data_IF_575794292891
#
_entry.id   IF_575794292891
#
_cell.length_a   1.000
_cell.length_b   1.000
_cell.length_c   1.000
_cell.angle_alpha   90.00
_cell.angle_beta   90.00
_cell.angle_gamma   90.00
#
_symmetry.space_group_name_H-M   'P 1'
#
loop_
_entity.id
_entity.type
_entity.pdbx_description
1 polymer ?
#
# COMPACT_ATOMS: atom_id res chain seq x y z
N UNK A 1 -5.15 8.60 7.54
CA UNK A 1 -5.39 10.25 7.44
C UNK A 1 -4.85 10.75 5.88
N UNK A 2 -4.94 11.29 4.98
CA UNK A 2 -4.93 12.45 5.57
C UNK A 2 -5.82 13.86 4.14
N UNK A 3 -5.79 12.98 2.70
CA UNK A 3 -6.77 13.62 1.86
C UNK A 3 -8.35 14.03 2.01
N UNK A 4 -8.87 13.11 2.59
CA UNK A 4 -9.98 13.24 3.36
C UNK A 4 -10.21 13.99 4.34
N UNK A 5 -9.39 14.03 5.39
CA UNK A 5 -9.33 14.78 6.82
C UNK A 5 -8.52 15.80 6.94
N UNK A 6 -7.79 16.58 5.53
CA UNK A 6 -7.18 17.79 5.59
C UNK A 6 -7.61 19.21 4.78
N UNK A 7 -9.36 18.54 4.18
CA UNK A 7 -10.11 19.72 3.55
C UNK A 7 -11.45 19.83 3.79
N UNK A 8 -11.99 19.00 4.70
CA UNK A 8 -13.23 19.31 5.25
C UNK A 8 -12.74 20.14 6.71
N UNK A 9 -13.53 21.60 7.07
CA UNK A 9 -13.55 21.83 8.97
C UNK A 9 -14.49 20.76 9.37
N UNK A 10 -13.73 20.05 10.41
CA UNK A 10 -14.38 18.61 11.04
C UNK A 10 -15.43 18.95 12.20
N UNK A 11 -16.00 20.07 11.77
CA UNK A 11 -17.38 20.48 13.11
C UNK A 11 -18.40 19.60 13.34
N UNK A 12 -18.63 18.41 12.29
CA UNK A 12 -20.02 17.62 12.79
C UNK A 12 -19.84 16.07 12.03
N UNK A 13 -18.87 15.19 11.80
CA UNK A 13 -18.76 13.93 11.26
C UNK A 13 -18.69 13.29 12.25
N UNK A 14 -19.11 11.87 12.02
CA UNK A 14 -19.09 10.93 13.26
C UNK A 14 -17.73 10.19 13.14
N UNK A 15 -17.18 10.30 14.80
CA UNK A 15 -15.85 9.44 14.80
C UNK A 15 -15.65 8.57 14.13
N UNK A 16 -15.94 8.17 12.85
CA UNK A 16 -15.57 6.51 12.48
C UNK A 16 -14.53 6.21 12.05
N UNK A 17 -13.38 6.16 13.91
CA UNK A 17 -12.18 6.70 14.10
C UNK A 17 -11.51 4.68 13.36
N UNK A 18 -11.41 4.63 12.06
CA UNK A 18 -10.80 3.85 11.43
C UNK A 18 -9.28 3.91 11.92
N UNK A 19 -8.64 2.72 13.09
CA UNK A 19 -7.11 2.91 13.18
C UNK A 19 -6.77 3.06 11.85
N UNK A 20 -5.81 4.54 12.16
CA UNK A 20 -5.07 5.16 10.78
C UNK A 20 -3.99 3.93 10.26
N UNK A 21 -3.44 3.37 10.91
CA UNK A 21 -2.93 1.99 10.39
C UNK A 21 -3.54 0.98 10.22
N UNK A 22 -4.93 0.48 10.90
CA UNK A 22 -5.67 -0.32 9.36
C UNK A 22 -5.74 -0.15 8.27
N UNK A 23 -6.04 1.79 8.11
CA UNK A 23 -6.17 2.14 6.98
C UNK A 23 -4.70 2.20 5.73
N UNK A 24 -3.76 2.60 6.81
CA UNK A 24 -2.53 2.53 5.72
C UNK A 24 -2.09 0.99 5.36
N UNK A 25 -2.47 -0.06 6.46
CA UNK A 25 -2.21 -1.65 6.24
C UNK A 25 -3.33 -2.01 5.36
N UNK A 26 -4.54 -1.98 4.76
CA UNK A 26 -5.49 -2.14 4.21
C UNK A 26 -4.55 -1.48 2.27
N UNK A 27 -4.40 0.27 2.47
CA UNK A 27 -3.96 0.88 1.49
C UNK A 27 -3.19 0.02 0.43
N UNK A 28 -2.08 -0.23 1.25
CA UNK A 28 -1.34 -1.22 1.08
C UNK A 28 -0.69 -2.36 0.44
N UNK A 29 -1.51 -2.72 0.82
CA UNK A 29 -2.55 -4.27 0.46
C UNK A 29 -3.10 -4.22 -0.75
N UNK A 30 -3.62 -3.36 -0.78
CA UNK A 30 -4.01 -3.58 -2.00
C UNK A 30 -3.26 -2.60 -3.33
N UNK A 31 -2.66 -1.70 -2.81
CA UNK A 31 -1.21 -1.24 -3.63
C UNK A 31 -0.76 -2.24 -4.23
N UNK A 32 -0.26 -3.08 -3.52
CA UNK A 32 0.94 -4.50 -3.78
C UNK A 32 0.24 -5.71 -4.31
N UNK A 33 -1.53 -5.93 -4.68
CA UNK A 33 -1.91 -6.55 -5.61
C UNK A 33 -2.28 -5.78 -6.50
N UNK A 34 -2.54 -4.58 -6.54
CA UNK A 34 -2.40 -4.02 -8.09
C UNK A 34 -1.06 -3.68 -8.74
N UNK A 35 -0.15 -3.38 -8.21
CA UNK A 35 1.23 -3.81 -8.88
C UNK A 35 1.24 -5.16 -9.20
N UNK A 36 1.42 -6.15 -8.86
CA UNK A 36 1.57 -7.32 -8.74
C UNK A 36 0.96 -7.81 -10.01
N UNK A 37 -0.94 -7.61 -9.97
CA UNK A 37 -1.26 -7.87 -10.98
C UNK A 37 -0.83 -7.24 -12.69
N UNK A 38 -0.86 -5.87 -12.39
CA UNK A 38 -0.09 -4.89 -13.40
C UNK A 38 1.33 -5.72 -14.40
N UNK A 39 2.36 -6.01 -13.48
CA UNK A 39 3.52 -6.69 -13.81
C UNK A 39 3.46 -8.19 -14.38
N UNK A 40 1.67 -8.94 -13.97
CA UNK A 40 1.82 -10.32 -14.20
C UNK A 40 1.47 -9.77 -15.74
N UNK A 41 0.79 -9.12 -15.88
CA UNK A 41 -0.09 -9.14 -17.31
C UNK A 41 0.93 -8.38 -18.74
N UNK A 42 1.71 -7.89 -18.26
CA UNK A 42 2.71 -7.26 -19.33
C UNK A 42 3.48 -8.83 -19.96
N UNK A 43 3.65 -8.52 -21.15
CA UNK A 43 4.66 -10.00 -21.99
C UNK A 43 5.68 -9.64 -21.51
N UNK A 44 6.38 -9.75 -20.56
CA UNK A 44 7.67 -9.98 -19.41
C UNK A 44 7.76 -11.73 -20.04
N UNK A 45 8.97 -12.08 -19.90
CA UNK A 45 9.18 -13.42 -20.02
C UNK A 45 9.03 -14.16 -18.56
N UNK A 46 8.65 -15.14 -18.33
CA UNK A 46 8.12 -16.34 -17.88
C UNK A 46 8.31 -16.44 -16.11
N UNK A 47 10.39 -15.95 -16.19
CA UNK A 47 11.03 -15.73 -14.96
C UNK A 47 10.28 -14.21 -13.93
N UNK A 48 9.70 -13.21 -14.95
CA UNK A 48 9.83 -11.92 -14.41
C UNK A 48 8.55 -12.12 -13.60
N UNK A 49 7.44 -13.16 -14.08
CA UNK A 49 5.63 -13.40 -13.27
C UNK A 49 5.88 -14.23 -12.14
N UNK A 50 7.49 -14.50 -11.91
CA UNK A 50 7.28 -15.65 -10.84
C UNK A 50 8.00 -14.52 -9.81
N UNK A 51 8.52 -13.43 -10.24
CA UNK A 51 9.33 -12.45 -9.43
C UNK A 51 7.80 -11.48 -8.92
N UNK A 52 7.07 -11.12 -9.55
CA UNK A 52 6.32 -9.76 -9.87
C UNK A 52 5.26 -9.65 -8.91
N UNK A 53 5.22 -10.00 -7.37
CA UNK A 53 5.04 -10.20 -6.35
C UNK A 53 6.28 -9.60 -5.40
N UNK A 54 7.56 -10.33 -5.69
CA UNK A 54 8.53 -9.62 -4.59
C UNK A 54 9.12 -7.80 -5.25
N UNK A 55 8.82 -8.12 -6.50
CA UNK A 55 9.05 -6.41 -7.14
C UNK A 55 7.61 -5.76 -6.58
N UNK A 56 6.45 -6.00 -6.80
CA UNK A 56 5.62 -5.08 -5.90
C UNK A 56 5.46 -5.00 -4.97
N UNK A 57 6.12 -6.01 -4.07
CA UNK A 57 6.17 -5.95 -2.41
C UNK A 57 7.43 -4.47 -2.07
N UNK A 58 8.78 -5.00 -2.76
CA UNK A 58 9.74 -4.02 -2.84
C UNK A 58 9.31 -2.42 -3.29
N UNK A 59 8.57 -2.46 -4.22
CA UNK A 59 7.66 -1.39 -4.41
C UNK A 59 7.12 -0.31 -4.03
N UNK A 60 6.27 -1.17 -3.44
CA UNK A 60 4.95 -0.92 -1.98
C UNK A 60 5.89 -0.20 -0.99
N UNK A 61 7.42 -0.96 -0.52
CA UNK A 61 7.52 -0.43 0.97
C UNK A 61 8.33 0.97 0.24
N UNK A 62 9.15 0.74 -0.71
CA UNK A 62 9.92 2.12 -1.03
C UNK A 62 9.11 3.24 -0.87
N UNK A 63 8.15 2.85 -1.81
CA UNK A 63 7.01 4.01 -2.19
C UNK A 63 6.09 4.38 -0.56
N UNK A 64 6.28 3.51 0.42
CA UNK A 64 4.92 3.72 1.54
C UNK A 64 6.39 4.49 2.35
N UNK A 65 7.74 4.06 2.45
CA UNK A 65 8.92 5.03 3.55
C UNK A 65 8.78 5.99 2.65
N UNK A 66 8.90 6.51 1.34
CA UNK A 66 9.22 8.27 0.61
C UNK A 66 8.03 8.78 1.21
N UNK A 67 6.61 8.39 1.02
CA UNK A 67 5.53 8.71 1.75
C UNK A 67 5.92 9.72 3.04
N UNK A 68 5.78 8.37 3.28
CA UNK A 68 6.23 8.95 5.58
C UNK A 68 7.15 9.60 5.66
N UNK A 69 8.43 9.86 4.67
CA UNK A 69 9.38 11.10 4.64
C UNK A 69 8.99 12.23 4.33
N UNK A 70 8.41 11.90 3.00
CA UNK A 70 7.36 13.18 2.70
C UNK A 70 6.51 13.89 3.50
N UNK A 71 5.53 13.47 4.14
CA UNK A 71 4.78 13.84 5.15
C UNK A 71 5.54 14.36 6.57
N UNK A 72 6.61 13.58 6.91
CA UNK A 72 7.23 14.62 7.81
C UNK A 72 8.33 15.62 7.60
N UNK A 73 8.93 16.12 6.45
CA UNK A 73 9.56 16.66 6.09
C UNK A 73 8.90 17.71 5.18
N UNK A 74 7.73 17.62 4.67
CA UNK A 74 7.07 18.38 3.73
C UNK A 74 5.46 19.17 4.33
N UNK A 75 4.85 18.15 5.42
CA UNK A 75 3.38 18.47 5.63
C UNK A 75 3.94 19.22 7.26
N UNK A 76 3.74 20.33 7.04
CA UNK A 76 3.78 21.45 8.56
C UNK A 76 2.46 20.51 9.85
N UNK A 77 2.57 20.04 10.48
CA UNK A 77 1.93 19.50 12.03
C UNK A 77 2.06 18.22 11.53
N UNK A 78 2.10 17.30 10.52
CA UNK A 78 2.46 15.59 10.67
C UNK A 78 3.90 15.26 11.21
N UNK A 79 4.09 14.20 12.07
CA UNK A 79 5.03 13.70 12.74
C UNK A 79 5.00 12.50 11.42
N UNK A 80 5.66 11.73 10.78
CA UNK A 80 5.89 10.66 10.39
C UNK A 80 6.06 9.84 11.34
N UNK A 81 5.28 8.48 11.28
CA UNK A 81 5.17 7.63 12.44
C UNK A 81 5.98 6.25 11.88
N UNK A 82 6.97 6.08 12.83
CA UNK A 82 6.97 4.25 12.36
C UNK A 82 6.39 3.45 12.03
N UNK A 83 5.37 3.32 12.85
CA UNK A 83 4.16 2.67 13.14
C UNK A 83 3.62 3.09 11.83
N UNK A 84 3.46 3.51 11.24
CA UNK A 84 2.50 4.10 9.74
C UNK A 84 3.72 3.34 8.64
N UNK A 85 5.17 2.83 9.16
CA UNK A 85 5.74 2.43 7.68
C UNK A 85 5.44 0.71 8.33
N UNK A 86 5.60 0.45 9.68
CA UNK A 86 5.29 -1.13 10.12
C UNK A 86 4.13 -1.58 9.31
N UNK A 87 2.89 -0.73 9.30
CA UNK A 87 1.77 -1.07 9.02
C UNK A 87 1.33 -0.98 7.19
N UNK A 88 2.41 0.19 6.64
CA UNK A 88 2.28 -0.22 5.37
C UNK A 88 3.38 -1.62 4.75
N UNK A 89 4.43 -1.94 5.78
CA UNK A 89 5.16 -3.31 5.65
C UNK A 89 4.01 -4.21 5.51
N UNK A 90 3.34 -4.25 6.71
CA UNK A 90 2.14 -5.54 7.33
C UNK A 90 1.29 -5.81 5.91
N UNK A 91 1.15 -4.99 5.15
CA UNK A 91 -0.41 -4.65 4.13
C UNK A 91 0.27 -5.29 3.19
N UNK A 92 1.28 -5.03 2.99
CA UNK A 92 2.21 -5.35 1.93
C UNK A 92 2.70 -7.24 1.82
N UNK A 93 2.99 -7.69 2.73
CA UNK A 93 3.24 -8.51 3.07
C UNK A 93 1.98 -10.13 3.25
N UNK A 94 1.06 -8.96 3.85
CA UNK A 94 -0.44 -9.51 3.68
C UNK A 94 -1.17 -10.28 2.01
N UNK A 95 -0.58 -9.20 1.39
CA UNK A 95 -0.45 -9.38 -0.08
C UNK A 95 -0.25 -10.50 -0.58
N UNK A 96 0.82 -11.42 0.14
CA UNK A 96 1.57 -12.43 -0.94
C UNK A 96 0.95 -13.78 -0.53
N UNK A 97 -0.05 -14.10 -0.02
CA UNK A 97 -0.54 -15.48 0.00
C UNK A 97 -1.63 -15.08 -1.34
N UNK A 98 -1.87 -14.51 -1.55
CA UNK A 98 -2.43 -13.84 -2.96
C UNK A 98 -1.84 -14.17 -4.11
N UNK A 99 -0.62 -14.80 -4.05
CA UNK A 99 0.35 -15.05 -5.13
C UNK A 99 -0.45 -16.37 -5.95
N UNK A 100 -0.94 -17.23 -5.22
CA UNK A 100 -1.90 -17.79 -5.78
C UNK A 100 -2.95 -17.88 -6.32
N UNK A 101 -3.58 -16.78 -5.85
CA UNK A 101 -4.96 -16.74 -6.58
C UNK A 101 -5.18 -15.78 -7.65
N UNK A 102 -3.95 -14.81 -7.65
CA UNK A 102 -3.85 -13.68 -9.10
C UNK A 102 -3.12 -14.58 -10.47
N UNK A 103 -2.21 -15.81 -9.73
CA UNK A 103 -2.21 -16.79 -11.16
C UNK A 103 -2.69 -17.56 -11.74
N UNK A 104 -4.05 -18.16 -10.92
CA UNK A 104 -5.37 -18.63 -11.29
C UNK A 104 -6.04 -18.07 -11.47
N UNK A 105 -6.34 -16.96 -11.49
CA UNK A 105 -7.17 -16.13 -12.07
C UNK A 105 -6.99 -14.92 -13.54
N UNK A 106 -5.34 -15.46 -13.73
CA UNK A 106 -4.62 -14.87 -14.89
C UNK A 106 -5.22 -16.00 -15.83
N UNK A 107 -5.81 -16.12 -16.44
CA UNK A 107 -6.37 -17.57 -17.65
C UNK A 107 -5.29 -17.31 -18.50
N UNK A 108 -4.87 -18.37 -18.83
CA UNK A 108 -3.58 -19.37 -19.87
C UNK A 108 -2.85 -17.91 -20.72
#
# INVERSE_FOLDING_TARGET
MILLTSLTPGGDMPRVQFSDKFAHAFVYFVLTILLARAWLKQDHKVVWRNRAFLLAFIVSMVFGIMLELFQHYFIEGRKGEVLDVVANMAGSLFAFPMHRLLKGGSFT
#
